data_IF_324507858608
#
_entry.id   IF_324507858608
#
_cell.length_a   1.000
_cell.length_b   1.000
_cell.length_c   1.000
_cell.angle_alpha   90.00
_cell.angle_beta   90.00
_cell.angle_gamma   90.00
#
_symmetry.space_group_name_H-M   'P 1'
#
loop_
_entity.id
_entity.type
_entity.pdbx_description
1 polymer ?
#
# COMPACT_ATOMS: atom_id res chain seq x y z
N UNK A 1 17.84 -18.44 -19.46
CA UNK A 1 16.42 -18.91 -19.48
C UNK A 1 16.01 -20.05 -18.73
N UNK A 2 15.50 -20.33 -17.36
CA UNK A 2 15.30 -21.32 -17.19
C UNK A 2 13.69 -21.73 -16.70
N UNK A 3 13.18 -22.44 -17.47
CA UNK A 3 12.24 -22.69 -17.67
C UNK A 3 11.10 -23.16 -16.64
N UNK A 4 10.46 -22.81 -15.83
CA UNK A 4 9.12 -22.78 -15.09
C UNK A 4 7.66 -21.87 -14.91
N UNK A 5 7.45 -21.61 -16.12
CA UNK A 5 6.23 -20.65 -15.99
C UNK A 5 5.30 -22.07 -15.97
N UNK A 6 4.70 -21.75 -15.34
CA UNK A 6 3.08 -22.53 -14.77
C UNK A 6 2.32 -22.20 -16.18
N UNK A 7 2.19 -23.88 -17.04
CA UNK A 7 1.69 -23.80 -18.14
C UNK A 7 -0.58 -24.04 -17.81
N UNK A 8 -0.89 -23.71 -16.66
CA UNK A 8 -2.34 -23.82 -16.18
C UNK A 8 -2.91 -22.63 -16.66
N UNK A 9 -4.27 -22.59 -17.39
CA UNK A 9 -4.77 -21.63 -17.74
C UNK A 9 -4.99 -20.79 -16.73
N UNK A 10 -5.45 -19.45 -16.81
CA UNK A 10 -5.89 -18.18 -15.90
C UNK A 10 -6.93 -18.04 -15.41
N UNK A 11 -7.24 -18.57 -14.45
CA UNK A 11 -8.23 -18.48 -13.61
C UNK A 11 -9.34 -17.82 -14.28
N UNK A 12 -10.73 -17.42 -14.12
CA UNK A 12 -11.19 -15.90 -14.36
C UNK A 12 -11.05 -15.30 -13.45
N UNK A 13 -11.61 -13.54 -13.55
CA UNK A 13 -11.41 -12.80 -12.68
C UNK A 13 -12.38 -12.66 -11.62
N UNK A 14 -12.35 -12.62 -10.32
CA UNK A 14 -13.00 -12.11 -9.16
C UNK A 14 -13.96 -10.93 -9.57
N UNK A 15 -15.25 -11.34 -9.25
CA UNK A 15 -16.16 -10.19 -10.04
C UNK A 15 -17.51 -9.65 -8.63
N UNK A 16 -17.80 -8.74 -8.70
CA UNK A 16 -18.83 -7.98 -7.79
C UNK A 16 -20.19 -8.95 -7.67
N UNK A 17 -20.45 -9.43 -9.48
CA UNK A 17 -21.80 -10.13 -9.27
C UNK A 17 -22.10 -11.40 -8.49
N UNK A 18 -20.95 -11.96 -7.89
CA UNK A 18 -20.91 -12.89 -7.26
C UNK A 18 -21.27 -13.12 -5.65
N UNK A 19 -22.21 -13.27 -5.32
CA UNK A 19 -23.06 -12.48 -4.01
C UNK A 19 -22.32 -14.33 -3.12
N UNK A 20 -22.40 -13.06 -1.83
CA UNK A 20 -21.83 -14.08 -0.56
C UNK A 20 -20.41 -13.85 -0.63
N UNK A 21 -19.58 -13.57 -1.57
CA UNK A 21 -17.92 -13.42 -1.71
C UNK A 21 -17.41 -11.70 -1.15
N UNK A 22 -16.53 -11.85 -1.23
CA UNK A 22 -15.56 -10.54 -0.57
C UNK A 22 -15.93 -9.64 -1.39
N UNK A 23 -15.30 -9.55 -3.28
CA UNK A 23 -15.75 -9.19 -4.19
C UNK A 23 -17.09 -8.37 -4.05
N UNK A 24 -18.49 -8.61 -4.47
CA UNK A 24 -19.57 -8.68 -3.65
C UNK A 24 -19.51 -7.67 -2.77
N UNK A 25 -19.42 -8.14 -1.86
CA UNK A 25 -19.25 -7.09 -0.21
C UNK A 25 -18.44 -5.63 -1.16
N UNK A 26 -17.47 -5.81 -1.25
CA UNK A 26 -16.32 -4.30 -1.22
C UNK A 26 -17.18 -3.72 -2.64
N UNK A 27 -17.99 -4.29 -3.89
CA UNK A 27 -18.16 -3.53 -4.69
C UNK A 27 -19.86 -2.94 -4.23
N UNK A 28 -20.14 -3.75 -3.31
CA UNK A 28 -21.60 -3.37 -3.28
C UNK A 28 -21.93 -2.64 -1.85
N UNK A 29 -20.62 -2.54 -1.28
CA UNK A 29 -20.78 -1.67 0.15
C UNK A 29 -19.98 -1.09 0.51
N UNK A 30 -18.56 -1.24 0.60
CA UNK A 30 -17.40 -0.94 0.78
C UNK A 30 -16.85 0.83 -0.41
N UNK A 31 -17.19 0.45 -1.36
CA UNK A 31 -17.07 1.33 -2.88
C UNK A 31 -17.98 2.53 -2.37
N UNK A 32 -18.88 2.07 -2.28
CA UNK A 32 -20.29 3.97 -1.94
C UNK A 32 -19.61 4.12 -0.56
N UNK A 33 -19.34 3.30 0.25
CA UNK A 33 -19.25 3.51 1.55
C UNK A 33 -17.72 4.45 1.95
N UNK A 34 -16.82 4.04 1.01
CA UNK A 34 -16.01 5.16 0.85
C UNK A 34 -15.92 6.11 -0.06
N UNK A 35 -16.70 6.51 -1.07
CA UNK A 35 -17.18 7.49 -1.93
C UNK A 35 -17.95 8.70 -0.67
N UNK A 36 -19.03 7.74 0.02
CA UNK A 36 -19.40 8.89 1.32
C UNK A 36 -18.28 9.29 2.50
N UNK A 37 -17.97 8.54 2.69
CA UNK A 37 -16.70 9.14 3.68
C UNK A 37 -15.66 10.47 2.87
N UNK A 38 -15.61 9.97 1.78
CA UNK A 38 -14.70 11.25 0.82
C UNK A 38 -15.66 12.38 0.77
N UNK A 39 -17.18 12.66 0.68
CA UNK A 39 -18.07 13.57 0.42
C UNK A 39 -18.19 14.33 2.16
N UNK A 40 -18.02 13.27 3.14
CA UNK A 40 -17.94 13.69 4.81
C UNK A 40 -16.89 14.61 5.28
N UNK A 41 -15.55 14.36 4.60
CA UNK A 41 -14.21 14.40 5.22
C UNK A 41 -13.51 15.60 4.79
N UNK A 42 -14.05 16.22 3.22
CA UNK A 42 -13.20 17.22 2.37
C UNK A 42 -14.52 18.27 2.59
N UNK A 43 -13.78 19.70 2.27
CA UNK A 43 -14.69 20.61 2.14
C UNK A 43 -14.64 20.69 0.25
N UNK A 44 -15.32 19.92 -0.16
CA UNK A 44 -15.77 19.99 -1.93
C UNK A 44 -16.89 20.90 -2.08
N UNK A 45 -16.04 21.86 -3.33
CA UNK A 45 -16.92 22.49 -3.90
C UNK A 45 -18.51 22.10 -4.22
N UNK A 46 -19.26 22.58 -4.27
CA UNK A 46 -20.94 22.21 -4.50
C UNK A 46 -20.86 21.40 -5.61
N UNK A 47 -20.39 21.50 -6.43
CA UNK A 47 -19.90 20.44 -7.76
C UNK A 47 -19.04 19.16 -7.90
N UNK A 48 -18.60 19.16 -7.53
CA UNK A 48 -17.60 18.20 -6.59
C UNK A 48 -18.35 17.35 -5.95
N UNK A 49 -18.86 18.10 -4.98
CA UNK A 49 -19.77 16.91 -3.64
C UNK A 49 -21.27 16.14 -4.81
N UNK A 50 -21.57 17.10 -5.65
CA UNK A 50 -22.49 16.53 -6.24
C UNK A 50 -21.87 15.04 -7.37
N UNK A 51 -20.90 15.27 -7.27
CA UNK A 51 -19.80 14.12 -8.29
C UNK A 51 -19.87 13.17 -7.47
N UNK A 52 -19.36 13.03 -6.21
CA UNK A 52 -18.92 12.18 -5.23
C UNK A 52 -20.24 11.66 -5.06
N UNK A 53 -21.29 12.54 -4.58
CA UNK A 53 -22.34 11.46 -4.18
C UNK A 53 -23.37 11.11 -5.02
N UNK A 54 -23.10 11.41 -6.79
CA UNK A 54 -23.42 10.49 -7.54
C UNK A 54 -22.43 9.38 -8.21
N UNK A 55 -21.39 9.32 -7.89
CA UNK A 55 -20.47 8.27 -7.65
C UNK A 55 -20.77 7.30 -6.47
N UNK A 56 -21.17 8.01 -5.38
CA UNK A 56 -21.72 6.57 -4.32
C UNK A 56 -22.88 6.12 -4.71
N UNK A 57 -24.22 6.78 -5.50
CA UNK A 57 -25.63 6.31 -6.32
C UNK A 57 -25.09 5.43 -7.13
N UNK A 58 -24.48 5.46 -8.01
CA UNK A 58 -24.35 4.56 -9.35
C UNK A 58 -23.97 3.28 -9.08
N UNK A 59 -22.77 3.75 -8.23
CA UNK A 59 -22.82 2.21 -7.34
C UNK A 59 -23.56 0.93 -6.50
N UNK A 60 -24.18 -0.18 -7.19
CA UNK A 60 -23.35 -0.83 -8.01
C UNK A 60 -24.00 -0.97 -9.17
N UNK A 61 -25.34 -0.52 -9.75
CA UNK A 61 -25.84 -0.95 -10.70
C UNK A 61 -25.20 0.16 -12.05
N UNK A 62 -24.93 1.01 -11.98
CA UNK A 62 -24.47 1.60 -13.25
C UNK A 62 -23.20 1.50 -13.88
N UNK A 63 -23.59 1.89 -15.43
CA UNK A 63 -22.63 1.37 -16.15
C UNK A 63 -21.19 2.05 -16.04
N UNK A 64 -20.17 1.73 -16.21
CA UNK A 64 -18.73 1.97 -15.96
C UNK A 64 -18.60 2.94 -17.95
N UNK A 65 -18.24 4.05 -17.41
CA UNK A 65 -18.16 5.00 -18.78
C UNK A 65 -16.68 5.83 -18.61
N UNK A 66 -16.71 6.29 -19.74
CA UNK A 66 -15.04 7.32 -20.23
C UNK A 66 -15.26 8.19 -18.31
N UNK A 67 -13.85 8.41 -18.61
CA UNK A 67 -13.20 9.39 -17.58
C UNK A 67 -13.66 11.40 -18.51
N UNK A 68 -13.85 12.24 -18.04
CA UNK A 68 -14.47 13.32 -18.22
C UNK A 68 -12.91 14.46 -18.39
N UNK A 69 -11.92 14.00 -17.32
CA UNK A 69 -10.45 14.99 -17.03
C UNK A 69 -9.64 14.33 -18.54
N UNK A 70 -10.11 14.69 -20.03
CA UNK A 70 -9.32 13.88 -20.47
C UNK A 70 -8.00 15.04 -20.39
N UNK A 71 -7.47 16.21 -19.85
CA UNK A 71 -6.03 16.60 -19.76
C UNK A 71 -5.81 16.11 -18.96
N UNK A 72 -5.92 14.81 -18.33
CA UNK A 72 -4.83 13.77 -16.94
C UNK A 72 -3.88 13.33 -17.79
N UNK A 73 -2.94 12.99 -16.99
CA UNK A 73 -1.66 12.68 -17.55
C UNK A 73 -1.79 11.11 -17.67
N UNK A 74 -2.79 10.51 -17.57
CA UNK A 74 -3.40 8.91 -17.11
C UNK A 74 -4.11 8.69 -18.29
N UNK A 75 -4.95 9.89 -18.90
CA UNK A 75 -6.10 9.65 -19.73
C UNK A 75 -6.32 8.51 -21.01
N UNK A 76 -4.82 8.38 -21.61
CA UNK A 76 -4.29 7.75 -22.64
C UNK A 76 -4.31 6.03 -22.11
N UNK A 77 -4.36 5.88 -20.80
CA UNK A 77 -4.27 4.43 -20.25
C UNK A 77 -5.18 4.24 -20.31
N UNK A 78 -6.28 5.65 -18.90
CA UNK A 78 -7.69 4.93 -18.86
C UNK A 78 -8.41 4.47 -19.61
N UNK A 79 -8.20 5.43 -21.09
CA UNK A 79 -9.62 5.01 -22.16
C UNK A 79 -9.50 3.55 -22.84
N UNK A 80 -7.92 3.47 -22.61
CA UNK A 80 -7.99 1.85 -23.41
C UNK A 80 -8.53 0.61 -22.23
N UNK A 81 -8.22 0.98 -21.02
CA UNK A 81 -8.32 0.67 -19.80
C UNK A 81 -10.11 0.39 -19.88
N UNK A 82 -11.13 1.07 -19.84
CA UNK A 82 -12.12 1.36 -19.99
C UNK A 82 -12.67 0.36 -20.93
N UNK A 83 -12.53 0.88 -22.59
CA UNK A 83 -12.99 0.77 -23.11
C UNK A 83 -13.53 -1.12 -23.77
N UNK A 84 -12.85 -2.17 -22.63
CA UNK A 84 -13.63 -3.14 -23.18
C UNK A 84 -14.58 -3.27 -21.97
N UNK A 85 -15.03 -2.76 -20.88
CA UNK A 85 -15.79 -2.89 -19.94
C UNK A 85 -17.12 -1.06 -20.20
N UNK A 86 -16.71 -0.58 -20.85
CA UNK A 86 -17.52 0.47 -20.74
C UNK A 86 -19.31 0.07 -21.30
N UNK A 87 -20.32 0.56 -20.80
CA UNK A 87 -21.58 -0.19 -20.83
C UNK A 87 -21.91 -0.73 -19.86
N UNK A 88 -21.21 -1.56 -19.14
CA UNK A 88 -21.07 -2.74 -18.54
C UNK A 88 -21.52 -2.55 -16.53
N UNK A 89 -22.29 -3.12 -15.66
CA UNK A 89 -22.47 -2.68 -14.50
C UNK A 89 -20.68 -3.09 -13.50
N UNK A 90 -20.90 -2.48 -12.38
CA UNK A 90 -19.88 -2.24 -11.96
C UNK A 90 -19.90 -3.91 -11.39
N UNK A 91 -20.90 -4.27 -11.11
CA UNK A 91 -20.97 -6.06 -10.71
C UNK A 91 -20.35 -7.34 -11.74
N UNK A 92 -20.60 -6.84 -13.06
CA UNK A 92 -20.13 -7.68 -13.94
C UNK A 92 -18.50 -7.22 -14.36
N UNK A 93 -17.70 -6.39 -14.25
CA UNK A 93 -16.58 -6.25 -14.77
C UNK A 93 -15.47 -6.93 -13.67
N UNK A 94 -14.34 -6.91 -13.95
CA UNK A 94 -13.19 -7.70 -12.98
C UNK A 94 -12.92 -6.70 -11.58
N UNK A 95 -13.12 -7.67 -10.17
CA UNK A 95 -13.16 -6.82 -9.07
C UNK A 95 -11.77 -5.82 -9.21
N UNK A 96 -10.65 -6.10 -9.40
CA UNK A 96 -9.46 -5.70 -9.26
C UNK A 96 -9.55 -4.00 -10.54
N UNK A 97 -10.50 -4.54 -11.77
CA UNK A 97 -10.76 -3.40 -12.69
C UNK A 97 -12.03 -2.20 -11.70
N UNK A 98 -13.07 -2.28 -11.11
CA UNK A 98 -13.96 -2.04 -10.92
C UNK A 98 -13.31 -1.08 -9.58
N UNK A 99 -12.44 -1.91 -8.47
CA UNK A 99 -11.51 -0.82 -7.48
C UNK A 99 -10.92 0.06 -8.10
N UNK A 100 -10.09 -0.19 -8.85
CA UNK A 100 -9.17 0.49 -9.41
C UNK A 100 -9.61 2.32 -10.32
N UNK A 101 -10.43 1.50 -10.77
CA UNK A 101 -11.62 2.47 -11.40
C UNK A 101 -12.12 3.01 -10.90
N UNK A 102 -12.86 2.80 -9.56
CA UNK A 102 -13.46 3.71 -8.38
C UNK A 102 -12.44 4.65 -7.88
N UNK A 103 -11.43 4.65 -7.44
CA UNK A 103 -10.12 5.60 -7.07
C UNK A 103 -10.50 6.39 -8.27
N UNK A 104 -10.07 6.16 -9.04
CA UNK A 104 -9.76 6.99 -10.29
C UNK A 104 -11.09 7.91 -10.44
N UNK A 105 -12.03 7.58 -10.22
CA UNK A 105 -13.50 8.14 -10.58
C UNK A 105 -13.74 8.74 -9.01
N UNK A 106 -13.10 8.97 -8.00
CA UNK A 106 -13.14 9.59 -6.90
C UNK A 106 -11.56 10.84 -7.12
N UNK A 107 -10.80 10.57 -8.00
CA UNK A 107 -10.27 11.73 -8.04
C UNK A 107 -10.43 12.80 -9.71
N UNK A 108 -11.19 11.76 -10.57
CA UNK A 108 -12.13 12.66 -11.72
C UNK A 108 -13.23 13.34 -10.79
N UNK A 109 -14.05 13.19 -9.99
CA UNK A 109 -15.32 13.72 -8.88
C UNK A 109 -14.74 15.27 -8.33
N UNK A 110 -13.34 14.59 -7.62
CA UNK A 110 -12.90 16.15 -6.64
C UNK A 110 -11.98 16.31 -7.63
N UNK A 111 -11.91 16.81 -8.27
CA UNK A 111 -11.46 17.41 -9.91
C UNK A 111 -9.30 17.55 -9.52
N UNK A 112 -9.06 16.10 -8.85
CA UNK A 112 -7.74 16.01 -8.62
C UNK A 112 -6.59 16.47 -9.77
N UNK A 113 -6.94 16.04 -11.20
CA UNK A 113 -6.07 16.46 -12.41
C UNK A 113 -6.80 18.06 -13.28
N UNK A 114 -7.82 18.52 -12.65
CA UNK A 114 -8.20 19.45 -13.47
C UNK A 114 -7.63 21.15 -12.58
N UNK A 115 -7.52 21.85 -13.61
CA UNK A 115 -7.36 23.13 -12.26
C UNK A 115 -8.95 23.29 -11.80
N UNK A 116 -8.03 24.11 -10.53
CA UNK A 116 -9.52 24.46 -9.60
C UNK A 116 -9.07 23.77 -8.16
N UNK A 117 -9.68 24.50 -7.40
CA UNK A 117 -9.51 24.20 -5.76
C UNK A 117 -9.48 22.84 -5.30
N UNK A 118 -9.46 21.73 -6.16
CA UNK A 118 -9.37 20.39 -6.03
C UNK A 118 -8.07 19.71 -6.60
N UNK A 119 -6.92 20.69 -7.68
CA UNK A 119 -5.85 20.46 -8.06
C UNK A 119 -5.05 20.01 -6.94
N UNK A 120 -4.30 18.28 -7.31
CA UNK A 120 -3.38 17.54 -6.57
C UNK A 120 -4.06 18.00 -4.78
N UNK A 121 -5.10 17.82 -4.43
CA UNK A 121 -5.69 17.65 -3.19
C UNK A 121 -6.35 16.72 -3.08
N UNK A 122 -5.34 15.37 -2.13
CA UNK A 122 -5.46 13.91 -1.33
C UNK A 122 -7.01 14.25 -0.69
N UNK A 123 -8.20 13.34 -1.47
CA UNK A 123 -9.24 13.21 -0.66
C UNK A 123 -9.01 11.89 0.59
N UNK A 124 -7.81 11.57 0.47
CA UNK A 124 -7.93 10.61 1.74
C UNK A 124 -6.93 11.16 2.70
N UNK A 125 -6.06 12.29 2.81
CA UNK A 125 -5.12 13.09 3.44
C UNK A 125 -5.93 13.22 5.08
N UNK A 126 -6.88 13.30 5.48
CA UNK A 126 -7.26 13.33 6.68
C UNK A 126 -6.85 11.79 7.16
N UNK A 127 -7.80 10.89 6.71
CA UNK A 127 -7.98 9.34 7.07
C UNK A 127 -6.18 8.69 6.92
N UNK A 128 -4.97 9.62 6.22
CA UNK A 128 -3.59 9.17 6.35
C UNK A 128 -3.19 9.87 7.56
N UNK A 129 -3.44 11.05 7.78
CA UNK A 129 -2.65 11.46 9.01
C UNK A 129 -3.63 10.91 10.41
N UNK A 130 -4.82 10.97 10.82
CA UNK A 130 -5.36 9.98 11.13
C UNK A 130 -5.13 8.77 11.96
N UNK A 131 -4.18 7.72 10.85
CA UNK A 131 -3.61 6.66 10.70
C UNK A 131 -2.71 6.67 11.37
N UNK A 132 -1.33 7.93 11.06
CA UNK A 132 -0.86 8.32 11.46
C UNK A 132 -0.52 8.31 12.87
N UNK A 133 -1.46 9.80 13.36
CA UNK A 133 -1.59 10.01 14.35
C UNK A 133 -1.81 8.74 15.33
N UNK A 134 -2.93 7.41 15.07
CA UNK A 134 -2.92 6.66 15.88
C UNK A 134 -1.72 6.03 16.28
N UNK A 135 -1.29 6.20 14.94
CA UNK A 135 0.17 5.14 15.01
C UNK A 135 1.33 5.34 16.42
N UNK A 136 1.43 6.81 16.75
CA UNK A 136 2.58 7.72 17.11
C UNK A 136 2.19 6.74 18.63
N UNK A 137 1.90 6.51 19.18
CA UNK A 137 2.44 6.01 20.78
C UNK A 137 3.54 4.45 20.01
N UNK A 138 2.72 3.86 19.14
CA UNK A 138 3.69 2.74 18.80
C UNK A 138 5.02 3.16 18.15
N UNK A 139 5.08 4.61 17.34
CA UNK A 139 6.40 5.02 17.10
C UNK A 139 7.42 5.19 17.50
N UNK A 140 6.83 5.65 19.21
CA UNK A 140 7.46 6.35 19.76
C UNK A 140 8.57 4.71 20.39
N UNK A 141 7.85 3.30 20.62
CA UNK A 141 8.45 2.38 21.05
C UNK A 141 9.63 2.15 19.79
N UNK A 142 8.76 2.09 18.63
CA UNK A 142 9.76 1.40 17.74
C UNK A 142 11.23 2.43 17.44
N UNK A 143 10.93 3.81 17.89
CA UNK A 143 11.79 4.56 17.28
C UNK A 143 12.97 4.53 18.52
N UNK A 144 12.78 4.56 20.00
CA UNK A 144 13.48 4.30 21.30
C UNK A 144 14.61 2.68 20.73
N UNK A 145 13.87 1.70 19.96
CA UNK A 145 14.11 0.27 20.81
C UNK A 145 15.52 0.97 19.13
N UNK A 146 15.29 1.25 17.61
CA UNK A 146 16.66 1.59 17.18
C UNK A 146 17.49 2.55 17.06
N UNK A 147 17.21 3.73 18.25
CA UNK A 147 18.03 4.43 18.68
C UNK A 147 19.33 3.53 19.20
N UNK A 148 18.73 3.24 20.33
CA UNK A 148 19.67 2.13 21.31
C UNK A 148 20.61 0.96 20.24
N UNK A 149 20.13 0.62 18.80
CA UNK A 149 20.97 0.15 17.95
C UNK A 149 21.25 0.59 17.06
N UNK A 150 20.63 1.87 16.77
CA UNK A 150 22.12 2.57 15.75
C UNK A 150 23.16 3.30 16.60
N UNK A 151 23.24 3.75 18.24
CA UNK A 151 24.02 4.15 18.98
C UNK A 151 25.00 2.84 19.08
N UNK A 152 24.28 1.50 19.60
CA UNK A 152 25.32 0.45 19.61
C UNK A 152 26.02 0.59 17.84
N UNK A 153 25.55 0.73 16.67
CA UNK A 153 26.33 0.44 15.45
C UNK A 153 26.93 1.20 15.53
N UNK A 154 27.10 2.65 15.72
CA UNK A 154 27.90 3.78 15.68
C UNK A 154 28.97 3.64 16.49
N UNK A 155 29.09 2.79 17.56
CA UNK A 155 30.53 2.42 18.43
C UNK A 155 31.01 1.48 17.04
N UNK A 156 30.34 0.28 16.96
CA UNK A 156 31.08 -0.65 16.51
C UNK A 156 31.73 -0.69 14.95
N UNK A 157 31.24 1.04 14.49
CA UNK A 157 31.82 1.60 13.08
C UNK A 157 32.78 2.77 12.95
N UNK A 158 33.47 2.90 13.71
CA UNK A 158 34.72 3.69 13.63
C UNK A 158 35.94 2.53 13.43
N UNK A 159 36.30 2.71 11.39
CA UNK A 159 37.14 2.28 10.63
C UNK A 159 37.05 1.62 9.29
N UNK A 160 36.65 2.41 8.56
CA UNK A 160 37.58 2.14 7.19
C UNK A 160 37.43 0.94 6.86
N UNK A 161 36.96 0.04 6.66
CA UNK A 161 36.54 -1.38 6.52
C UNK A 161 35.59 -2.18 5.72
N UNK A 162 34.61 -1.04 5.99
CA UNK A 162 33.07 -1.33 6.06
C UNK A 162 32.10 -2.37 5.28
N UNK A 163 32.48 -2.21 3.99
CA UNK A 163 31.94 -3.54 3.14
C UNK A 163 31.84 -4.77 3.52
N UNK A 164 33.37 -5.67 4.25
CA UNK A 164 33.12 -7.00 4.25
C UNK A 164 33.05 -7.04 5.24
N UNK A 165 33.09 -6.16 6.55
CA UNK A 165 32.87 -6.41 8.22
C UNK A 165 30.75 -6.49 8.26
N UNK A 166 30.17 -5.63 7.52
CA UNK A 166 29.15 -5.91 7.47
C UNK A 166 28.35 -6.90 6.77
N UNK A 167 29.06 -7.54 5.92
CA UNK A 167 28.46 -8.83 5.32
C UNK A 167 28.51 -10.04 6.33
N UNK A 168 29.79 -10.23 6.95
CA UNK A 168 30.03 -11.12 8.09
C UNK A 168 29.33 -11.48 9.09
N UNK A 169 28.56 -9.97 9.32
CA UNK A 169 28.02 -9.60 10.75
C UNK A 169 26.28 -10.07 10.06
N UNK A 170 26.04 -9.96 9.01
CA UNK A 170 24.43 -10.62 8.70
C UNK A 170 24.31 -11.79 8.30
N UNK A 171 25.83 -12.34 8.08
CA UNK A 171 26.09 -14.64 8.28
C UNK A 171 26.08 -14.87 9.41
N UNK A 172 26.28 -13.87 10.43
CA UNK A 172 26.70 -14.64 12.01
C UNK A 172 24.85 -14.74 12.48
N UNK A 173 24.38 -15.42 13.15
CA UNK A 173 23.15 -15.13 13.45
C UNK A 173 22.44 -14.42 14.20
N UNK A 174 22.91 -13.24 14.58
CA UNK A 174 22.10 -11.80 15.02
C UNK A 174 22.11 -11.19 13.81
N UNK A 175 22.76 -11.06 12.42
CA UNK A 175 22.34 -10.11 11.57
C UNK A 175 21.53 -10.55 11.07
N UNK A 176 21.63 -12.31 10.67
CA UNK A 176 20.11 -12.98 10.12
C UNK A 176 18.90 -12.63 10.84
N UNK A 177 18.75 -12.97 12.20
CA UNK A 177 17.62 -12.39 13.13
C UNK A 177 17.24 -11.13 12.88
N UNK A 178 17.79 -10.22 13.30
CA UNK A 178 17.33 -8.57 12.80
C UNK A 178 16.85 -8.26 11.60
N UNK A 179 17.51 -8.88 10.40
CA UNK A 179 16.66 -8.83 9.52
C UNK A 179 15.71 -9.87 9.12
N UNK A 180 15.20 -10.85 9.91
CA UNK A 180 14.36 -11.19 10.18
C UNK A 180 13.15 -10.97 11.10
N UNK A 181 13.49 -9.85 11.43
CA UNK A 181 12.76 -9.15 12.52
C UNK A 181 11.94 -8.21 12.26
N UNK A 182 12.95 -7.49 11.24
CA UNK A 182 12.45 -6.33 10.60
C UNK A 182 11.57 -6.85 9.42
N UNK A 183 12.05 -7.64 8.37
CA UNK A 183 10.86 -8.57 7.46
C UNK A 183 9.64 -8.90 8.34
N UNK A 184 9.61 -9.51 9.55
CA UNK A 184 8.42 -9.66 9.91
C UNK A 184 7.46 -8.34 10.54
N UNK A 185 8.55 -7.39 10.81
CA UNK A 185 7.43 -6.33 11.24
C UNK A 185 7.17 -5.61 10.32
N UNK A 186 7.41 -5.64 8.92
CA UNK A 186 7.39 -4.89 7.72
C UNK A 186 5.58 -5.47 7.30
N UNK A 187 5.45 -7.02 7.56
CA UNK A 187 4.48 -7.66 7.05
C UNK A 187 2.99 -7.60 7.71
N UNK A 188 3.70 -7.37 9.27
CA UNK A 188 2.48 -7.11 10.61
C UNK A 188 2.32 -5.70 9.95
N UNK A 189 2.76 -4.76 9.35
CA UNK A 189 2.48 -3.55 9.89
C UNK A 189 1.17 -3.04 8.46
N UNK A 190 1.45 -3.98 7.86
CA UNK A 190 0.46 -4.44 6.76
C UNK A 190 -1.39 -4.49 7.96
N UNK A 191 -1.39 -4.87 8.72
CA UNK A 191 -2.50 -4.82 9.22
C UNK A 191 -3.34 -3.25 10.03
N UNK A 192 -2.55 -2.21 9.54
CA UNK A 192 -3.33 -0.89 9.77
C UNK A 192 -3.96 -0.51 8.95
N UNK A 193 -4.44 -1.53 7.10
CA UNK A 193 -5.18 -0.92 5.72
C UNK A 193 -6.14 -0.53 6.29
N UNK A 194 -6.18 1.13 6.10
CA UNK A 194 -7.42 2.22 6.29
C UNK A 194 -8.68 1.81 5.17
N UNK A 195 -8.16 1.22 4.56
CA UNK A 195 -9.34 0.67 3.07
C UNK A 195 -10.37 0.04 4.21
N UNK A 196 -9.81 -1.29 4.70
CA UNK A 196 -10.36 -2.30 5.42
C UNK A 196 -11.35 -1.41 7.20
N UNK A 197 -10.54 -0.89 7.59
CA UNK A 197 -10.01 -0.29 8.87
C UNK A 197 -9.78 0.93 8.85
N UNK A 198 -11.18 2.03 8.37
CA UNK A 198 -11.24 3.50 8.92
C UNK A 198 -10.75 4.01 10.47
N UNK A 199 -9.84 5.02 10.53
CA UNK A 199 -9.08 5.80 12.20
C UNK A 199 -10.26 5.20 12.80
N UNK A 200 -11.17 6.35 12.37
CA UNK A 200 -12.35 6.39 13.48
C UNK A 200 -13.09 5.00 14.04
N UNK A 201 -12.94 3.57 13.49
CA UNK A 201 -13.29 2.96 13.85
C UNK A 201 -12.60 2.00 15.10
N UNK A 202 -11.34 2.64 15.90
CA UNK A 202 -10.80 2.55 17.00
C UNK A 202 -10.25 1.51 16.95
N UNK A 203 -9.97 0.41 15.77
CA UNK A 203 -9.31 -0.80 15.74
C UNK A 203 -8.25 -1.12 15.07
N UNK A 204 -6.76 -0.71 15.28
CA UNK A 204 -5.79 -2.03 15.04
C UNK A 204 -6.75 -2.89 15.43
N UNK A 205 -6.41 -3.84 14.33
CA UNK A 205 -7.18 -5.70 14.89
C UNK A 205 -6.81 -6.05 15.95
N UNK A 206 -7.69 -5.74 17.23
CA UNK A 206 -6.85 -6.56 17.98
C UNK A 206 -6.87 -8.27 18.11
N UNK A 207 -5.97 -8.33 16.89
CA UNK A 207 -5.94 -10.21 16.71
C UNK A 207 -5.15 -10.68 17.17
N UNK A 208 -6.06 -11.46 18.05
CA UNK A 208 -5.93 -12.90 18.86
C UNK A 208 -4.54 -13.40 19.18
N UNK A 209 -4.59 -13.69 20.48
CA UNK A 209 -3.46 -13.94 21.49
C UNK A 209 -2.92 -15.01 20.45
N UNK A 210 -2.69 -15.55 19.54
CA UNK A 210 -2.29 -16.17 18.99
C UNK A 210 -0.79 -15.59 18.82
N UNK A 211 0.70 -16.21 18.83
CA UNK A 211 1.75 -15.28 18.20
C UNK A 211 1.63 -15.43 16.81
N UNK A 212 2.45 -14.04 16.54
CA UNK A 212 2.08 -13.44 15.20
C UNK A 212 2.64 -15.03 14.26
N UNK A 213 4.01 -15.36 14.82
CA UNK A 213 4.82 -16.66 14.08
C UNK A 213 3.36 -17.73 12.90
N UNK A 214 2.59 -18.14 14.54
CA UNK A 214 1.39 -18.46 13.90
C UNK A 214 0.56 -18.66 13.08
N UNK A 215 0.62 -17.22 12.69
CA UNK A 215 -0.54 -16.63 11.67
C UNK A 215 0.02 -16.46 10.15
N UNK A 216 1.44 -17.15 9.63
CA UNK A 216 2.07 -16.87 8.24
C UNK A 216 1.41 -18.18 8.06
N UNK A 217 0.88 -18.47 6.75
CA UNK A 217 0.43 -19.39 5.90
C UNK A 217 1.57 -20.09 4.96
N UNK A 218 2.29 -19.08 4.58
CA UNK A 218 3.82 -19.49 3.76
C UNK A 218 4.89 -18.14 4.18
N UNK A 219 6.03 -18.65 4.87
CA UNK A 219 6.76 -18.19 5.24
C UNK A 219 8.43 -18.33 4.97
N UNK A 220 9.12 -17.77 3.85
CA UNK A 220 10.06 -17.54 2.55
C UNK A 220 11.09 -16.66 3.32
N UNK A 221 10.60 -16.41 4.55
CA UNK A 221 11.91 -15.25 5.32
C UNK A 221 12.65 -15.66 5.33
N UNK A 222 13.68 -17.31 5.53
CA UNK A 222 14.42 -17.60 5.39
C UNK A 222 15.58 -17.45 4.23
N UNK A 223 14.59 -17.75 3.24
CA UNK A 223 14.72 -17.58 1.48
C UNK A 223 15.35 -16.19 1.60
N UNK A 224 14.22 -15.24 1.61
CA UNK A 224 14.91 -13.94 1.85
C UNK A 224 15.73 -13.56 2.12
N UNK A 225 16.18 -13.66 3.52
CA UNK A 225 17.14 -13.35 3.92
C UNK A 225 18.58 -13.47 3.83
N UNK A 226 18.92 -14.93 3.00
CA UNK A 226 20.45 -16.02 2.29
C UNK A 226 20.38 -14.48 1.29
N UNK A 227 19.25 -14.63 0.21
CA UNK A 227 18.99 -14.03 -0.95
C UNK A 227 19.69 -12.25 -0.84
N UNK A 228 19.27 -11.70 0.53
CA UNK A 228 19.53 -10.50 0.95
C UNK A 228 20.81 -10.75 1.15
N UNK A 229 21.51 -11.39 2.00
CA UNK A 229 23.54 -11.61 2.16
C UNK A 229 23.89 -11.75 0.86
N UNK A 230 23.50 -12.72 0.16
CA UNK A 230 23.87 -12.56 -1.32
C UNK A 230 24.09 -11.86 -2.00
N UNK A 231 22.80 -10.60 -2.05
CA UNK A 231 22.84 -9.44 -2.67
C UNK A 231 23.91 -8.13 -1.71
N UNK A 232 24.43 -8.38 -0.85
CA UNK A 232 25.07 -7.00 0.15
C UNK A 232 25.90 -7.11 -0.54
N UNK A 233 26.58 -8.75 -0.70
CA UNK A 233 28.34 -8.89 -1.36
C UNK A 233 29.10 -8.32 -2.57
N UNK A 234 27.79 -7.98 -3.00
CA UNK A 234 27.56 -7.60 -4.50
C UNK A 234 27.21 -5.96 -4.59
N UNK A 235 27.07 -5.58 -3.70
CA UNK A 235 26.53 -4.14 -3.51
C UNK A 235 24.74 -3.93 -4.60
N UNK A 236 24.38 -5.18 -4.35
CA UNK A 236 23.15 -5.20 -5.31
C UNK A 236 22.13 -4.12 -5.12
N UNK A 237 20.85 -3.97 -5.32
CA UNK A 237 19.66 -3.44 -5.27
C UNK A 237 18.51 -4.01 -4.49
N UNK A 238 17.38 -3.60 -3.73
CA UNK A 238 16.33 -4.01 -3.43
C UNK A 238 15.20 -2.68 -3.90
N UNK A 239 14.11 -3.12 -4.18
CA UNK A 239 12.92 -2.50 -4.85
C UNK A 239 11.74 -3.07 -4.06
N UNK A 240 11.60 -2.00 -3.31
CA UNK A 240 9.83 -1.89 -2.86
C UNK A 240 9.06 -1.13 -2.88
N UNK A 241 7.96 -1.78 -3.23
CA UNK A 241 6.59 -1.20 -3.96
C UNK A 241 5.76 -1.00 -2.36
N UNK A 242 5.65 0.40 -2.30
CA UNK A 242 5.05 0.30 -0.72
C UNK A 242 3.33 0.51 -1.02
N UNK A 243 2.70 -0.03 -0.02
CA UNK A 243 1.22 -0.32 0.33
C UNK A 243 0.88 0.88 1.23
N UNK A 244 0.76 1.17 2.38
CA UNK A 244 -0.20 1.97 3.09
C UNK A 244 1.45 2.89 3.65
N UNK A 245 0.24 4.60 3.81
CA UNK A 245 0.94 5.76 4.36
C UNK A 245 0.43 5.15 6.15
N UNK A 246 1.20 6.13 6.73
CA UNK A 246 0.87 5.54 7.93
C UNK A 246 1.75 5.10 9.22
N UNK A 247 0.95 4.24 9.90
CA UNK A 247 2.06 2.87 10.58
C UNK A 247 2.41 2.30 9.81
N UNK A 248 2.34 1.99 8.38
CA UNK A 248 2.65 0.62 7.79
C UNK A 248 4.25 1.41 7.18
N UNK A 249 4.24 2.47 6.41
CA UNK A 249 5.37 3.14 6.30
C UNK A 249 6.15 3.31 7.36
N UNK A 250 6.27 3.25 8.52
CA UNK A 250 7.69 3.06 9.85
C UNK A 250 8.25 1.80 9.52
N UNK A 251 7.67 0.23 9.16
CA UNK A 251 8.20 -0.74 8.58
C UNK A 251 9.17 -0.51 7.67
N UNK A 252 8.61 -0.04 6.39
CA UNK A 252 9.43 0.11 4.97
C UNK A 252 10.87 0.65 5.26
N UNK A 253 10.82 1.99 5.73
CA UNK A 253 12.09 2.45 5.73
C UNK A 253 12.43 1.97 6.60
N UNK A 254 12.26 1.61 8.08
CA UNK A 254 13.20 0.69 8.98
C UNK A 254 13.92 0.10 8.40
N UNK A 255 12.92 -1.37 7.65
CA UNK A 255 13.83 -2.20 6.89
C UNK A 255 14.41 -1.87 6.00
N UNK A 256 14.51 -0.24 5.19
CA UNK A 256 15.39 0.28 4.41
C UNK A 256 16.91 0.36 4.87
N UNK A 257 17.03 0.80 6.10
CA UNK A 257 17.64 1.76 7.12
C UNK A 257 18.41 0.33 7.15
N UNK A 258 18.01 -0.74 7.42
CA UNK A 258 18.94 -1.72 7.45
C UNK A 258 19.45 -2.34 6.24
N UNK A 259 18.82 -2.22 5.20
CA UNK A 259 19.42 -2.71 4.20
C UNK A 259 20.65 -1.75 3.38
N UNK A 260 20.28 -0.22 3.86
CA UNK A 260 21.35 0.93 3.19
C UNK A 260 22.44 0.13 3.99
N UNK A 261 22.79 0.23 5.51
CA UNK A 261 23.91 -0.23 6.15
C UNK A 261 24.62 -1.57 5.99
N UNK A 262 23.72 -2.46 5.12
CA UNK A 262 24.39 -3.69 4.57
C UNK A 262 25.44 -3.10 3.13
N UNK A 263 24.94 -1.69 2.48
CA UNK A 263 25.95 -1.11 1.42
C UNK A 263 24.84 -1.63 -0.12
N UNK A 264 23.30 -1.87 0.23
CA UNK A 264 22.68 -2.34 -1.06
C UNK A 264 21.49 -1.12 -1.13
N UNK A 265 21.46 -0.68 -2.68
CA UNK A 265 20.66 0.46 -2.26
C UNK A 265 19.35 -0.01 -2.62
N UNK A 266 18.18 0.99 -2.55
CA UNK A 266 16.92 0.66 -1.60
C UNK A 266 16.35 2.06 -2.51
N UNK A 267 15.44 1.03 -3.64
CA UNK A 267 14.26 2.28 -4.48
C UNK A 267 12.85 1.81 -3.48
N UNK A 268 12.39 3.13 -3.11
CA UNK A 268 10.89 2.64 -2.76
C UNK A 268 10.04 3.24 -3.78
N UNK A 269 9.16 2.46 -4.40
CA UNK A 269 8.12 2.81 -5.19
C UNK A 269 6.75 3.37 -4.90
N UNK A 270 6.11 4.52 -5.09
CA UNK A 270 5.09 5.08 -4.16
C UNK A 270 3.56 5.24 -5.67
N UNK A 271 2.62 5.48 -5.05
CA UNK A 271 1.51 5.62 -6.23
C UNK A 271 1.82 7.22 -6.68
N UNK A 272 1.37 7.33 -8.00
CA UNK A 272 2.09 8.73 -8.55
C UNK A 272 0.32 9.70 -8.08
N UNK A 273 -0.20 9.27 -7.71
CA UNK A 273 -2.05 9.81 -6.97
C UNK A 273 -2.40 9.22 -6.19
N UNK A 274 -3.29 9.75 -4.94
CA UNK A 274 -4.02 9.37 -3.83
C UNK A 274 -4.68 7.85 -4.80
N UNK A 275 -4.71 6.57 -4.29
CA UNK A 275 -5.38 5.83 -4.27
C UNK A 275 -5.69 4.77 -3.12
N UNK A 276 -6.82 3.99 -2.96
CA UNK A 276 -6.73 2.48 -2.11
C UNK A 276 -7.01 3.16 -0.93
N UNK A 277 -7.53 4.78 -0.87
CA UNK A 277 -7.25 5.42 0.91
C UNK A 277 -5.73 5.55 1.09
N UNK A 278 -4.89 4.91 1.75
CA UNK A 278 -3.93 4.94 2.77
C UNK A 278 -3.08 4.67 1.98
N UNK A 279 -2.67 4.22 0.66
CA UNK A 279 -1.62 4.11 -0.13
C UNK A 279 -0.17 5.39 -0.19
N UNK A 280 0.77 4.73 -0.04
CA UNK A 280 1.64 6.02 0.09
C UNK A 280 1.91 6.67 -1.36
N UNK A 281 1.89 8.06 -1.65
CA UNK A 281 1.81 8.62 -2.43
C UNK A 281 3.11 8.96 -2.28
N UNK A 282 4.04 9.61 -3.83
CA UNK A 282 4.84 10.62 -3.99
C UNK A 282 4.28 12.32 -4.05
N UNK A 283 4.98 12.80 -3.31
CA UNK A 283 4.31 14.50 -2.51
C UNK A 283 4.29 15.77 -3.96
#
# INVERSE_FOLDING_TARGET
MSRTQPTLPVPPPLRGGEIGTFAHDTVVRRLPGIARRVLAENALAPEQAAAVAALAEEIPHGPVRHLSDEGAPDAAAWAAYIAPYAGQSWLDVPWFFAETYFYRRVLEATGYFRDGPGRGVDPFALQKREGLELSRGAVGLLSTEGTEDTERRSAEGAEGAERRGSVRVIRGERGAAALARAISAAVWGNQADLSLWPAEAGGLPQGDSAPRAERLLADDTAALVERIAALAERGGRVDVVLDNAGFELLGDPALGDLLLWLGITVVLHAKPHPTFVSDVTEP
#
